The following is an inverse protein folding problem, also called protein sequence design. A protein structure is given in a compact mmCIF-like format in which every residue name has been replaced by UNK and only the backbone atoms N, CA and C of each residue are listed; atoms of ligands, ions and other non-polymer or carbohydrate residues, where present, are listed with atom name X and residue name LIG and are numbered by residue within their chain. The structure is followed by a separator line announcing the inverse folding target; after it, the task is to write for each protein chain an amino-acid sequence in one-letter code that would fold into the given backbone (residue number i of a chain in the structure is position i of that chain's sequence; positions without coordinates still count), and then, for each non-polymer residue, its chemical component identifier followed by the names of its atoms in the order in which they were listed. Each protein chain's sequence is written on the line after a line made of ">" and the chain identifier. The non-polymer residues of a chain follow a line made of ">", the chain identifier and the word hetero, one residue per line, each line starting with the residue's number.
data_IF_492737243165
#
_entry.id   IF_492737243165
#
_cell.length_a   1.000
_cell.length_b   1.000
_cell.length_c   1.000
_cell.angle_alpha   90.00
_cell.angle_beta   90.00
_cell.angle_gamma   90.00
#
_symmetry.space_group_name_H-M   'P 1'
#
loop_
_entity.id
_entity.type
_entity.pdbx_description
1 polymer ?
#
# COMPACT_ATOMS: atom_id res chain seq x y z
N UNK A 1 71.67 -6.88 24.82
CA UNK A 1 70.35 -7.78 24.73
C UNK A 1 69.20 -6.65 25.28
N UNK A 2 68.56 -6.17 24.73
CA UNK A 2 67.55 -4.97 24.57
C UNK A 2 66.31 -5.73 24.54
N UNK A 3 65.28 -6.20 25.49
CA UNK A 3 63.91 -6.48 24.96
C UNK A 3 63.39 -5.58 24.88
N UNK A 4 62.33 -5.29 23.87
CA UNK A 4 61.32 -4.43 23.89
C UNK A 4 60.00 -5.25 23.97
N UNK A 5 58.94 -4.92 24.80
CA UNK A 5 57.68 -5.70 24.96
C UNK A 5 57.07 -4.28 24.47
N UNK A 6 56.07 -5.29 23.18
CA UNK A 6 54.95 -4.73 22.72
C UNK A 6 53.77 -5.02 23.66
N UNK A 7 53.06 -3.83 24.25
CA UNK A 7 51.75 -3.93 24.68
C UNK A 7 50.71 -4.26 23.16
N UNK A 8 49.70 -4.89 23.11
CA UNK A 8 48.76 -4.83 22.18
C UNK A 8 47.63 -4.24 23.02
N UNK A 9 47.31 -2.87 22.52
CA UNK A 9 45.88 -2.80 22.95
C UNK A 9 44.32 -3.35 22.59
N UNK A 10 43.89 -4.44 23.08
CA UNK A 10 42.62 -4.96 22.24
C UNK A 10 41.58 -4.04 22.54
N UNK A 11 41.40 -2.92 21.61
CA UNK A 11 40.32 -2.10 21.27
C UNK A 11 39.08 -2.81 21.26
N UNK A 12 38.17 -3.18 22.40
CA UNK A 12 36.71 -4.10 22.22
C UNK A 12 35.97 -2.50 21.76
N UNK A 13 35.10 -2.83 20.63
CA UNK A 13 34.61 -2.20 20.07
C UNK A 13 32.83 -2.69 20.64
N UNK A 14 32.27 -1.72 21.48
CA UNK A 14 30.81 -2.00 22.20
C UNK A 14 30.55 -1.90 21.21
N UNK A 15 29.41 -2.56 21.02
CA UNK A 15 27.84 -2.98 20.25
C UNK A 15 26.85 -2.54 20.62
N UNK A 16 26.94 -1.22 20.79
CA UNK A 16 25.31 -0.69 21.43
C UNK A 16 24.27 -1.13 20.41
N UNK A 17 23.88 -2.64 21.31
CA UNK A 17 22.25 -2.81 20.99
C UNK A 17 21.39 -1.68 21.42
N UNK A 18 21.06 -0.69 20.08
CA UNK A 18 19.88 0.07 20.49
C UNK A 18 18.47 -1.14 20.53
N UNK A 19 18.04 -1.16 21.79
CA UNK A 19 16.83 -1.69 21.62
C UNK A 19 15.44 -1.32 21.05
N UNK A 20 14.69 -2.07 20.13
CA UNK A 20 13.48 -1.92 19.48
C UNK A 20 12.74 -0.66 20.62
N UNK A 21 12.28 0.67 19.86
CA UNK A 21 11.22 1.22 20.15
C UNK A 21 9.93 0.47 20.19
N UNK A 22 9.03 0.99 21.59
CA UNK A 22 7.27 0.55 21.50
C UNK A 22 6.83 0.40 19.78
N UNK A 23 6.65 1.23 19.21
CA UNK A 23 6.43 1.38 17.85
C UNK A 23 6.77 0.17 17.13
N UNK A 24 8.49 0.37 17.36
CA UNK A 24 9.27 -1.09 16.53
C UNK A 24 8.26 -2.29 16.45
N UNK A 25 8.27 -2.55 17.46
CA UNK A 25 7.45 -3.98 18.72
C UNK A 25 6.43 -3.89 18.08
N UNK A 26 5.62 -2.87 18.00
CA UNK A 26 4.01 -3.19 17.46
C UNK A 26 3.71 -2.74 16.23
N UNK A 27 4.78 -2.91 14.95
CA UNK A 27 4.80 -2.53 14.06
C UNK A 27 4.34 -3.67 13.10
N UNK A 28 5.97 -4.91 14.02
CA UNK A 28 6.10 -5.90 13.62
C UNK A 28 4.71 -6.77 13.77
N UNK A 29 3.70 -6.27 14.47
CA UNK A 29 2.63 -7.28 14.96
C UNK A 29 1.38 -6.93 13.85
N UNK A 30 1.30 -5.78 12.80
CA UNK A 30 0.79 -5.32 11.90
C UNK A 30 0.29 -6.19 10.76
N UNK A 31 1.21 -6.97 10.21
CA UNK A 31 1.26 -7.79 9.35
C UNK A 31 0.66 -7.55 8.57
N UNK A 32 -0.31 -8.43 7.73
CA UNK A 32 -1.80 -8.01 6.59
C UNK A 32 -2.43 -7.41 7.22
N UNK A 33 -2.92 -6.62 6.42
CA UNK A 33 -4.19 -5.48 7.23
C UNK A 33 -5.62 -6.01 6.14
N UNK A 34 -6.47 -5.28 6.35
CA UNK A 34 -7.85 -4.67 5.53
C UNK A 34 -8.20 -3.49 6.04
N UNK A 35 -8.71 -2.90 5.26
CA UNK A 35 -9.59 -1.47 5.51
C UNK A 35 -11.13 -1.93 5.64
N UNK A 36 -11.90 -1.28 6.56
CA UNK A 36 -13.45 -1.83 6.58
C UNK A 36 -14.04 -0.56 6.53
N UNK A 37 -14.21 -0.03 4.63
CA UNK A 37 -14.80 1.38 5.09
C UNK A 37 -15.76 1.45 5.33
N UNK A 38 -16.80 0.74 5.93
CA UNK A 38 -18.24 0.93 6.00
C UNK A 38 -18.36 2.24 7.05
N UNK A 39 -17.92 3.07 7.98
CA UNK A 39 -17.46 4.33 8.39
C UNK A 39 -17.29 5.29 7.95
N UNK A 40 -16.46 5.27 6.74
CA UNK A 40 -16.01 6.60 5.89
C UNK A 40 -17.29 7.09 5.24
N UNK A 41 -18.35 6.00 4.55
CA UNK A 41 -19.19 6.32 4.26
C UNK A 41 -19.67 7.63 3.29
N UNK A 42 -18.39 8.25 2.64
CA UNK A 42 -18.05 9.57 2.23
C UNK A 42 -19.32 9.50 1.06
N UNK A 43 -19.69 8.55 0.24
CA UNK A 43 -20.32 8.34 -0.82
C UNK A 43 -21.91 8.01 -0.42
N UNK A 44 -22.10 7.63 0.81
CA UNK A 44 -23.28 6.81 1.25
C UNK A 44 -24.50 7.87 1.56
N UNK A 45 -24.04 9.11 1.57
CA UNK A 45 -25.55 10.08 2.57
C UNK A 45 -26.56 10.57 1.53
N UNK A 46 -27.63 11.06 2.28
CA UNK A 46 -28.28 12.39 1.31
C UNK A 46 -27.74 13.46 1.62
N UNK A 47 -27.13 14.40 1.03
CA UNK A 47 -26.73 15.89 1.43
C UNK A 47 -27.26 16.85 1.87
N UNK A 48 -28.56 16.00 2.98
CA UNK A 48 -29.13 17.46 3.85
C UNK A 48 -28.84 17.17 5.44
N UNK A 49 -28.36 18.06 5.49
CA UNK A 49 -26.86 17.97 7.01
C UNK A 49 -27.52 17.26 7.87
N UNK A 50 -26.64 16.51 9.09
CA UNK A 50 -26.61 15.47 10.19
C UNK A 50 -27.07 13.98 9.84
N UNK A 51 -27.09 13.89 8.91
CA UNK A 51 -26.63 12.12 7.88
C UNK A 51 -27.01 10.95 9.30
N UNK A 52 -28.52 11.30 9.97
CA UNK A 52 -28.66 10.15 10.51
C UNK A 52 -29.02 8.49 10.09
N UNK A 53 -28.78 8.31 9.00
CA UNK A 53 -28.80 7.49 7.92
C UNK A 53 -27.54 6.88 8.00
N UNK A 54 -26.50 7.30 8.31
CA UNK A 54 -25.09 6.20 7.83
C UNK A 54 -24.71 5.09 8.01
N UNK A 55 -25.28 4.24 9.28
CA UNK A 55 -25.57 3.26 9.37
C UNK A 55 -26.35 2.66 9.59
N UNK A 56 -26.23 1.44 8.75
CA UNK A 56 -27.75 0.52 8.13
C UNK A 56 -27.39 -0.38 9.19
N UNK A 57 -28.49 -0.25 10.38
CA UNK A 57 -28.22 -0.92 11.87
C UNK A 57 -28.59 -2.62 11.17
N UNK A 58 -29.51 -2.80 10.34
CA UNK A 58 -29.70 -4.31 9.61
C UNK A 58 -28.21 -4.46 9.25
N UNK A 59 -27.08 -4.04 8.65
CA UNK A 59 -25.97 -4.86 8.17
C UNK A 59 -24.95 -5.14 9.43
N UNK A 60 -25.01 -4.60 10.56
CA UNK A 60 -24.32 -4.44 11.97
C UNK A 60 -24.20 -6.31 11.84
N UNK A 61 -24.22 -7.39 11.77
CA UNK A 61 -25.00 -8.38 11.93
C UNK A 61 -23.44 -9.10 11.18
N UNK A 62 -23.73 -8.64 10.22
CA UNK A 62 -22.98 -8.90 8.74
C UNK A 62 -21.49 -8.29 8.81
N UNK A 63 -21.32 -7.54 9.35
CA UNK A 63 -20.14 -6.10 9.79
C UNK A 63 -19.92 -7.25 11.10
N UNK A 64 -19.96 -7.60 11.75
CA UNK A 64 -19.54 -8.33 13.03
C UNK A 64 -18.99 -9.80 11.84
N UNK A 65 -19.55 -10.77 10.98
CA UNK A 65 -19.36 -11.79 10.43
C UNK A 65 -18.10 -11.19 9.97
N UNK A 66 -17.55 -10.31 8.97
CA UNK A 66 -16.72 -9.81 8.36
C UNK A 66 -15.69 -9.75 9.09
N UNK A 67 -15.70 -8.92 10.52
CA UNK A 67 -14.25 -9.46 11.49
C UNK A 67 -13.52 -10.85 11.23
N UNK A 68 -15.08 -11.85 11.61
CA UNK A 68 -14.16 -12.68 12.00
C UNK A 68 -13.80 -13.74 10.47
N UNK A 69 -14.34 -13.47 9.13
CA UNK A 69 -14.04 -13.47 7.70
C UNK A 69 -12.49 -13.40 7.39
N UNK A 70 -12.26 -11.84 7.75
CA UNK A 70 -10.92 -11.11 7.62
C UNK A 70 -10.15 -11.91 8.62
N UNK A 71 -10.23 -12.34 9.95
CA UNK A 71 -9.04 -13.22 10.46
C UNK A 71 -9.16 -14.35 10.08
N UNK A 72 -10.25 -14.92 9.64
CA UNK A 72 -10.02 -16.70 9.26
C UNK A 72 -9.62 -16.35 7.69
N UNK A 73 -9.45 -15.14 6.88
CA UNK A 73 -8.52 -15.06 5.73
C UNK A 73 -7.40 -14.65 5.94
N UNK A 74 -6.43 -15.03 7.12
CA UNK A 74 -5.63 -14.60 7.44
C UNK A 74 -4.38 -13.34 7.89
N UNK A 75 -5.67 -12.28 7.60
CA UNK A 75 -5.34 -10.89 8.24
C UNK A 75 -4.77 -10.93 9.79
N UNK A 76 -3.89 -10.02 10.14
CA UNK A 76 -3.64 -9.89 11.70
C UNK A 76 -4.52 -8.28 12.11
N UNK A 77 -4.30 -7.09 11.13
CA UNK A 77 -4.91 -5.69 10.89
C UNK A 77 -6.11 -5.69 10.57
N UNK A 78 -7.42 -4.66 11.11
CA UNK A 78 -8.12 -4.19 10.56
C UNK A 78 -8.00 -2.74 10.92
N UNK A 79 -8.14 -1.63 9.52
CA UNK A 79 -7.99 -0.48 9.72
C UNK A 79 -9.84 0.03 9.60
N UNK A 80 -9.74 1.26 10.34
CA UNK A 80 -11.30 1.51 10.40
C UNK A 80 -11.49 2.91 10.30
N UNK A 81 -11.44 3.18 9.08
CA UNK A 81 -11.83 4.71 8.42
C UNK A 81 -13.34 5.09 9.11
N UNK A 82 -13.06 6.22 9.88
CA UNK A 82 -13.96 6.63 10.48
C UNK A 82 -14.42 8.34 10.16
N UNK A 83 -15.38 8.81 9.10
CA UNK A 83 -15.78 10.00 9.33
C UNK A 83 -16.18 10.77 10.61
N UNK A 84 -15.44 10.65 11.84
CA UNK A 84 -15.84 11.55 12.86
C UNK A 84 -16.68 12.65 12.91
N UNK A 85 -16.08 13.11 11.79
CA UNK A 85 -16.36 15.35 11.66
C UNK A 85 -18.08 14.95 11.19
N UNK A 86 -18.51 13.82 10.58
CA UNK A 86 -20.06 13.76 10.59
C UNK A 86 -20.92 13.64 11.41
N UNK A 87 -20.35 13.35 12.46
CA UNK A 87 -21.24 13.44 13.07
C UNK A 87 -21.09 14.35 14.78
N UNK A 88 -20.12 15.56 14.28
CA UNK A 88 -20.13 16.65 15.33
C UNK A 88 -20.35 17.99 14.45
N UNK A 89 -20.30 18.78 15.40
CA UNK A 89 -20.57 20.08 15.03
C UNK A 89 -19.93 20.99 14.30
N UNK A 90 -19.71 21.40 13.40
CA UNK A 90 -19.11 22.54 12.48
C UNK A 90 -19.19 23.69 13.32
N UNK A 91 -19.28 24.19 13.91
CA UNK A 91 -19.06 25.66 14.94
C UNK A 91 -19.18 25.18 16.30
N UNK A 92 -18.03 26.34 16.81
CA UNK A 92 -18.01 26.26 18.10
C UNK A 92 -19.19 26.64 18.82
N UNK A 93 -19.59 26.07 20.23
CA UNK A 93 -18.78 25.62 20.98
C UNK A 93 -19.42 23.79 19.72
N UNK A 94 -17.52 23.06 20.04
CA UNK A 94 -17.82 22.06 19.66
C UNK A 94 -18.95 20.73 20.42
N UNK A 95 -19.45 20.20 19.71
CA UNK A 95 -20.24 18.89 20.26
C UNK A 95 -20.61 17.84 19.12
N UNK A 96 -20.58 16.44 19.77
CA UNK A 96 -21.39 15.34 19.33
C UNK A 96 -22.82 15.67 18.74
N UNK A 97 -23.24 15.90 17.86
CA UNK A 97 -24.59 16.16 17.71
C UNK A 97 -25.84 14.50 17.20
N UNK A 98 -24.77 13.42 16.98
CA UNK A 98 -25.52 12.47 16.81
C UNK A 98 -24.25 10.97 17.74
N UNK A 99 -24.35 11.18 19.22
CA UNK A 99 -23.34 10.75 19.68
C UNK A 99 -23.27 9.07 19.87
N UNK A 100 -24.49 8.36 20.04
CA UNK A 100 -25.44 7.42 19.61
C UNK A 100 -24.24 6.37 18.47
N UNK A 101 -24.03 7.24 17.24
CA UNK A 101 -23.44 6.52 16.58
C UNK A 101 -22.14 6.11 16.44
N UNK A 102 -21.11 6.77 17.25
CA UNK A 102 -20.03 6.35 18.43
C UNK A 102 -20.11 4.89 18.95
N UNK A 103 -21.50 4.11 18.93
CA UNK A 103 -21.60 2.90 19.48
C UNK A 103 -21.52 2.09 18.08
N UNK A 104 -21.14 2.34 17.06
CA UNK A 104 -20.54 1.68 15.72
C UNK A 104 -19.28 1.75 15.60
N UNK A 105 -18.23 2.32 15.76
CA UNK A 105 -16.72 2.11 15.39
C UNK A 105 -16.47 1.19 17.29
N UNK A 106 -16.61 1.60 18.35
CA UNK A 106 -16.86 0.96 19.31
C UNK A 106 -16.98 -0.80 19.19
N UNK A 107 -17.87 -0.81 18.54
CA UNK A 107 -18.09 -2.32 18.36
C UNK A 107 -17.45 -2.96 17.18
N UNK A 108 -16.96 -2.11 16.55
CA UNK A 108 -16.18 -2.88 15.53
C UNK A 108 -14.86 -3.19 15.88
N UNK A 109 -14.08 -2.06 17.17
CA UNK A 109 -13.07 -2.27 17.77
C UNK A 109 -13.47 -3.89 18.71
N UNK A 110 -13.83 -3.85 19.43
CA UNK A 110 -14.51 -5.06 20.39
C UNK A 110 -14.72 -5.78 19.50
N UNK A 111 -14.82 -6.12 18.41
CA UNK A 111 -15.19 -7.41 17.78
C UNK A 111 -14.03 -7.43 17.06
N UNK A 112 -13.15 -6.91 16.50
CA UNK A 112 -12.01 -7.13 15.92
C UNK A 112 -10.81 -7.33 16.72
N UNK A 113 -10.83 -7.14 18.44
CA UNK A 113 -10.17 -7.67 19.25
C UNK A 113 -10.64 -8.68 19.52
N UNK A 114 -11.67 -9.33 19.73
CA UNK A 114 -12.62 -10.62 20.13
C UNK A 114 -12.18 -11.71 19.03
N UNK A 115 -11.54 -11.57 17.35
CA UNK A 115 -11.12 -11.98 16.63
C UNK A 115 -9.70 -12.33 16.93
N UNK A 116 -8.92 -11.73 17.74
CA UNK A 116 -7.33 -11.34 17.92
C UNK A 116 -7.06 -10.44 16.66
N UNK A 117 -7.27 -9.91 16.15
CA UNK A 117 -7.04 -8.49 15.28
C UNK A 117 -6.73 -7.13 15.82
N UNK A 118 -5.25 -6.62 15.81
CA UNK A 118 -5.14 -5.26 15.62
C UNK A 118 -6.56 -4.34 14.98
N UNK A 119 -6.36 -3.14 15.58
CA UNK A 119 -7.15 -2.37 15.57
C UNK A 119 -6.56 -0.98 15.26
N UNK A 120 -6.44 -0.15 13.59
CA UNK A 120 -6.38 0.88 13.14
C UNK A 120 -7.53 1.51 13.63
N UNK A 121 -7.83 2.77 13.93
CA UNK A 121 -8.95 3.29 14.29
C UNK A 121 -8.07 5.20 13.60
N UNK A 122 -9.20 5.29 12.35
CA UNK A 122 -8.75 6.12 11.24
C UNK A 122 -9.63 7.31 11.45
N UNK A 123 -8.90 8.56 11.57
CA UNK A 123 -9.82 10.02 11.17
C UNK A 123 -9.73 9.95 9.62
N UNK A 124 -10.54 9.14 9.43
CA UNK A 124 -11.13 9.38 8.00
C UNK A 124 -11.04 10.42 7.09
N UNK A 125 -12.25 11.17 7.45
CA UNK A 125 -13.19 12.65 6.56
C UNK A 125 -13.31 13.11 7.70
N UNK A 126 -13.02 14.70 7.75
CA UNK A 126 -13.59 15.19 8.83
C UNK A 126 -14.83 16.04 8.23
N UNK A 127 -15.15 16.14 6.85
CA UNK A 127 -15.91 16.22 5.95
C UNK A 127 -16.55 15.26 4.85
N UNK A 128 -17.46 15.38 4.56
CA UNK A 128 -18.53 14.68 3.32
C UNK A 128 -17.63 14.92 1.77
N UNK A 129 -18.15 15.69 2.17
CA UNK A 129 -17.74 16.47 0.02
C UNK A 129 -16.19 17.63 -0.23
N UNK A 130 -15.44 18.12 1.27
CA UNK A 130 -14.85 19.59 1.08
C UNK A 130 -15.88 20.66 1.07
N UNK A 131 -16.94 20.57 0.54
CA UNK A 131 -17.10 21.93 0.69
C UNK A 131 -17.86 23.01 1.80
N UNK A 132 -18.19 22.42 2.78
CA UNK A 132 -18.17 23.04 4.27
C UNK A 132 -17.00 23.71 5.05
N UNK A 133 -16.94 24.92 4.38
CA UNK A 133 -15.92 25.81 4.79
C UNK A 133 -15.80 25.92 6.58
N UNK A 134 -14.55 25.33 6.61
CA UNK A 134 -14.32 25.67 8.48
C UNK A 134 -14.51 24.46 9.48
N UNK A 135 -14.62 23.59 8.72
CA UNK A 135 -15.16 21.85 9.00
C UNK A 135 -13.66 21.48 9.13
N UNK A 136 -12.37 21.67 8.48
CA UNK A 136 -11.12 21.31 9.04
C UNK A 136 -10.29 22.19 9.93
N UNK A 137 -11.16 23.01 9.86
CA UNK A 137 -10.18 24.20 11.59
C UNK A 137 -9.38 23.10 12.18
N UNK A 138 -7.98 23.50 12.48
CA UNK A 138 -7.29 23.33 13.56
C UNK A 138 -8.11 22.88 14.72
N UNK A 139 -8.55 23.98 15.82
CA UNK A 139 -9.34 23.79 16.34
C UNK A 139 -10.44 23.02 16.59
N UNK A 140 -10.73 22.47 15.57
CA UNK A 140 -12.31 21.09 15.56
C UNK A 140 -11.64 19.93 15.39
N UNK A 141 -10.13 19.84 14.83
CA UNK A 141 -9.78 18.69 14.58
C UNK A 141 -9.06 18.30 15.84
N UNK A 142 -8.53 19.57 16.84
CA UNK A 142 -7.91 19.07 17.89
C UNK A 142 -9.18 19.07 19.22
N UNK A 143 -10.56 18.95 19.26
CA UNK A 143 -11.34 18.99 19.61
C UNK A 143 -11.78 17.41 18.94
N UNK A 144 -12.22 16.82 18.26
CA UNK A 144 -12.55 15.70 17.70
C UNK A 144 -11.24 14.40 18.45
N UNK A 145 -9.45 14.74 18.35
CA UNK A 145 -8.98 14.18 18.67
C UNK A 145 -9.07 14.02 20.29
N UNK A 146 -9.50 15.04 21.00
CA UNK A 146 -9.54 14.96 22.43
C UNK A 146 -10.84 13.76 22.92
N UNK A 147 -11.70 14.10 22.17
CA UNK A 147 -13.14 13.24 22.10
C UNK A 147 -12.79 11.67 21.71
N UNK A 148 -11.77 11.98 20.27
CA UNK A 148 -11.62 10.19 20.22
C UNK A 148 -10.01 9.64 21.56
N UNK A 149 -9.57 10.01 21.79
CA UNK A 149 -8.54 10.14 22.39
C UNK A 149 -9.21 9.50 24.08
N UNK A 150 -9.78 10.67 24.38
CA UNK A 150 -10.75 10.21 25.68
C UNK A 150 -11.55 8.64 25.64
N UNK A 151 -12.33 8.73 24.34
CA UNK A 151 -12.84 7.43 24.13
C UNK A 151 -12.45 6.19 24.26
N UNK A 152 -10.83 6.10 23.63
CA UNK A 152 -10.29 5.04 23.39
C UNK A 152 -9.15 4.87 24.16
N UNK A 153 -8.90 5.74 25.37
CA UNK A 153 -7.41 5.94 26.12
C UNK A 153 -7.60 4.48 26.84
N UNK A 154 -8.66 3.88 27.44
CA UNK A 154 -9.19 2.43 28.14
C UNK A 154 -9.06 1.38 27.41
N UNK A 155 -8.45 1.20 25.99
CA UNK A 155 -8.52 0.17 25.34
C UNK A 155 -7.21 -0.51 25.16
N UNK A 156 -6.41 -1.70 24.64
CA UNK A 156 -5.70 -1.94 25.10
C UNK A 156 -4.61 -1.31 24.17
N UNK A 157 -3.28 -0.85 24.54
CA UNK A 157 -2.59 0.10 24.07
C UNK A 157 -1.62 -0.61 22.87
N UNK A 158 -1.71 -2.14 23.23
CA UNK A 158 -1.09 -3.01 22.23
C UNK A 158 -1.44 -3.25 21.13
N UNK A 159 -2.89 -3.50 21.19
CA UNK A 159 -3.76 -3.75 19.89
C UNK A 159 -4.29 -2.62 18.98
N UNK A 160 -4.71 -1.95 20.24
CA UNK A 160 -5.37 -0.67 19.12
C UNK A 160 -4.68 0.57 18.96
N UNK A 161 -4.38 1.20 17.86
CA UNK A 161 -3.82 2.13 17.45
C UNK A 161 -4.32 3.26 16.90
N UNK A 162 -4.02 4.68 16.94
CA UNK A 162 -5.03 5.74 16.60
C UNK A 162 -3.95 6.45 15.64
N UNK A 163 -4.62 6.79 14.43
CA UNK A 163 -3.92 6.90 12.69
C UNK A 163 -4.99 8.83 12.69
N UNK A 164 -4.56 9.78 12.78
CA UNK A 164 -4.19 10.95 13.02
C UNK A 164 -5.01 11.52 12.10
N UNK A 165 -4.97 10.86 10.85
CA UNK A 165 -5.79 11.80 9.84
C UNK A 165 -5.43 10.86 8.39
N UNK A 166 -6.21 10.33 7.76
CA UNK A 166 -6.40 10.17 6.39
C UNK A 166 -5.27 10.49 5.46
N UNK A 167 -5.37 11.78 4.79
CA UNK A 167 -4.89 12.32 3.71
C UNK A 167 -5.04 13.40 3.55
N UNK A 168 -3.81 14.30 4.32
CA UNK A 168 -3.85 15.52 4.09
C UNK A 168 -2.97 15.95 2.85
N UNK A 169 -4.10 17.03 2.12
CA UNK A 169 -3.76 17.33 0.96
C UNK A 169 -4.08 18.69 0.54
N UNK A 170 -5.11 19.68 0.90
CA UNK A 170 -5.38 20.86 0.50
C UNK A 170 -4.79 21.93 1.84
N UNK A 171 -3.48 21.48 1.82
CA UNK A 171 -2.47 22.48 2.45
C UNK A 171 -0.84 22.01 2.36
N UNK A 172 0.22 22.49 2.57
CA UNK A 172 1.76 22.80 2.68
C UNK A 172 1.91 21.45 3.78
N UNK A 173 3.50 21.33 3.24
CA UNK A 173 4.18 20.02 4.20
C UNK A 173 3.91 20.91 5.68
N UNK A 174 3.97 22.11 5.55
CA UNK A 174 4.42 22.97 6.87
C UNK A 174 3.28 23.18 7.85
N UNK A 175 2.48 23.39 6.70
CA UNK A 175 0.91 23.37 7.76
C UNK A 175 0.76 22.24 8.17
N UNK A 176 0.85 21.12 7.80
CA UNK A 176 0.76 19.22 8.47
C UNK A 176 1.07 19.48 9.20
N UNK A 177 2.68 19.62 9.08
CA UNK A 177 3.92 19.74 9.81
C UNK A 177 3.46 20.04 11.56
N UNK A 178 2.66 21.63 11.13
CA UNK A 178 2.22 22.20 12.62
C UNK A 178 0.92 21.15 13.26
N UNK A 179 -0.02 21.30 12.30
CA UNK A 179 -0.91 20.37 12.60
C UNK A 179 -1.08 19.42 13.29
N UNK A 180 -0.66 18.11 12.62
CA UNK A 180 -0.07 17.07 13.18
C UNK A 180 1.02 17.25 14.76
N UNK A 181 1.45 17.61 14.71
CA UNK A 181 2.26 18.33 15.72
C UNK A 181 1.53 18.29 17.23
N UNK A 182 0.75 19.36 16.82
CA UNK A 182 -0.63 19.53 17.78
C UNK A 182 -1.57 18.46 18.05
N UNK A 183 -1.57 17.72 16.90
CA UNK A 183 -2.46 16.44 17.17
C UNK A 183 -1.87 15.70 18.04
N UNK A 184 -0.92 15.56 17.82
CA UNK A 184 0.25 14.22 18.98
C UNK A 184 0.22 14.62 19.98
N UNK A 185 0.46 16.06 20.34
CA UNK A 185 0.28 16.59 21.78
C UNK A 185 -1.24 16.54 22.54
N UNK A 186 -1.98 16.42 21.90
CA UNK A 186 -3.29 16.43 22.46
C UNK A 186 -3.63 15.08 22.54
N UNK A 187 -3.57 14.39 21.88
CA UNK A 187 -3.38 12.69 21.98
C UNK A 187 -2.30 11.95 23.64
N UNK A 188 -1.91 12.68 23.38
CA UNK A 188 -0.41 12.57 24.33
C UNK A 188 -0.72 12.76 25.86
N UNK A 189 -1.41 14.01 25.98
CA UNK A 189 -1.86 14.35 27.09
C UNK A 189 -2.99 13.38 27.39
N UNK A 190 -3.57 12.60 26.92
CA UNK A 190 -5.30 11.84 27.00
C UNK A 190 -4.87 10.68 27.17
N UNK A 191 -3.96 9.78 25.82
CA UNK A 191 -3.61 8.41 25.48
C UNK A 191 -2.15 8.44 25.47
N UNK A 192 -1.38 8.71 26.80
CA UNK A 192 -0.02 8.51 26.21
C UNK A 192 0.69 7.27 25.85
N UNK A 193 0.21 5.87 26.73
CA UNK A 193 0.22 4.63 26.30
C UNK A 193 0.22 4.37 24.54
N UNK A 194 -1.08 4.88 24.34
CA UNK A 194 -1.25 4.34 22.78
C UNK A 194 -0.15 4.56 21.24
N UNK A 195 0.23 3.61 20.56
CA UNK A 195 1.02 3.96 19.43
C UNK A 195 -0.43 5.42 18.30
N UNK A 196 0.51 5.96 18.32
CA UNK A 196 -0.29 6.76 16.70
C UNK A 196 0.38 6.37 15.19
N UNK A 197 -0.50 6.53 14.58
CA UNK A 197 0.17 6.13 13.23
C UNK A 197 -0.34 7.83 12.78
N UNK A 198 0.88 8.26 11.92
CA UNK A 198 1.03 9.61 11.60
C UNK A 198 1.57 9.85 9.89
N UNK A 199 0.47 10.34 8.66
CA UNK A 199 1.30 10.12 7.66
C UNK A 199 1.49 11.90 7.44
N UNK A 200 1.87 11.94 6.10
CA UNK A 200 2.23 13.34 5.19
C UNK A 200 1.45 14.02 4.68
N UNK A 201 1.69 15.38 4.08
CA UNK A 201 0.48 15.72 3.39
C UNK A 201 1.05 15.36 1.79
N UNK A 202 0.41 15.58 1.17
CA UNK A 202 -0.31 14.83 -0.68
C UNK A 202 -0.44 13.81 -0.41
N UNK A 203 -1.81 13.46 0.39
CA UNK A 203 -2.75 12.36 0.44
C UNK A 203 -1.98 11.04 1.26
N UNK A 204 -0.95 11.20 1.87
CA UNK A 204 0.09 10.07 2.46
C UNK A 204 0.87 9.70 1.53
N UNK A 205 0.84 10.21 0.50
CA UNK A 205 1.92 9.64 -0.93
C UNK A 205 3.19 8.99 -0.65
N UNK A 206 3.50 8.24 -1.22
CA UNK A 206 4.97 7.64 -1.02
C UNK A 206 6.17 9.00 -0.81
N UNK A 207 6.07 9.75 -2.33
CA UNK A 207 6.71 10.42 -2.30
C UNK A 207 6.96 11.78 -1.23
N UNK A 208 5.87 12.18 -0.55
CA UNK A 208 5.97 12.81 0.45
C UNK A 208 6.29 12.27 1.92
N UNK A 209 6.65 10.65 1.70
CA UNK A 209 7.01 10.12 3.22
C UNK A 209 8.43 10.60 3.26
N UNK A 210 9.20 9.93 1.78
CA UNK A 210 10.37 10.28 1.74
C UNK A 210 11.65 11.26 1.39
N UNK A 211 10.92 12.44 1.59
CA UNK A 211 11.28 13.89 1.68
C UNK A 211 10.85 14.03 2.88
N UNK A 212 9.99 13.54 3.69
CA UNK A 212 10.16 13.92 4.91
C UNK A 212 10.38 13.66 5.88
N UNK A 213 10.32 14.84 7.17
CA UNK A 213 11.28 13.99 8.49
C UNK A 213 10.55 13.78 9.29
N UNK A 214 10.77 12.36 10.58
CA UNK A 214 10.43 12.48 11.53
C UNK A 214 9.77 12.86 12.60
N UNK A 215 8.81 13.09 13.32
CA UNK A 215 8.15 13.58 14.68
C UNK A 215 8.94 13.12 15.47
N UNK A 216 9.06 14.71 16.74
CA UNK A 216 10.01 14.31 17.55
C UNK A 216 8.93 13.77 18.56
N UNK A 217 8.46 12.74 18.68
CA UNK A 217 7.69 11.38 19.49
C UNK A 217 7.94 9.79 19.30
N UNK A 218 8.55 9.20 20.43
CA UNK A 218 9.01 7.94 20.54
C UNK A 218 8.28 6.65 20.13
N UNK A 219 6.95 6.86 20.43
CA UNK A 219 5.57 6.21 20.07
C UNK A 219 5.07 6.50 18.67
N UNK A 220 5.72 6.72 17.26
CA UNK A 220 4.68 7.00 16.23
C UNK A 220 5.45 5.57 15.32
N UNK A 221 4.57 5.02 14.54
CA UNK A 221 4.40 4.70 13.19
C UNK A 221 3.76 5.35 12.17
N UNK A 222 4.73 5.49 11.05
CA UNK A 222 4.45 6.49 9.56
C UNK A 222 3.68 5.54 8.44
N UNK A 223 2.44 6.26 8.68
CA UNK A 223 1.81 6.00 7.08
C UNK A 223 1.90 6.24 5.96
N UNK A 224 1.78 5.46 4.93
CA UNK A 224 1.51 5.96 3.55
C UNK A 224 0.71 5.29 2.39
N UNK A 225 0.42 5.64 1.34
CA UNK A 225 -0.50 4.98 0.66
C UNK A 225 -0.01 4.62 -0.89
N UNK A 226 -0.76 3.68 -1.60
CA UNK A 226 0.29 3.61 -2.78
C UNK A 226 -0.87 2.88 -3.60
N UNK A 227 -1.57 3.63 -4.54
CA UNK A 227 -2.16 3.65 -5.42
C UNK A 227 -1.82 3.64 -7.39
N UNK A 228 -0.28 3.55 -7.16
CA UNK A 228 0.40 3.66 -8.38
C UNK A 228 0.27 2.35 -9.14
N UNK A 229 0.05 1.96 -10.65
CA UNK A 229 -0.20 3.26 -11.44
C UNK A 229 -1.44 3.40 -10.84
N UNK A 230 -1.76 4.63 -11.12
CA UNK A 230 -3.43 5.43 -10.36
C UNK A 230 -3.92 5.39 -11.70
N UNK A 231 -4.12 5.39 -13.00
CA UNK A 231 -4.85 5.36 -13.95
C UNK A 231 -5.12 3.76 -13.78
N UNK A 232 -4.60 2.40 -13.79
CA UNK A 232 -4.94 1.30 -13.46
C UNK A 232 -5.49 1.36 -12.62
N UNK A 233 -5.08 1.95 -11.25
CA UNK A 233 -6.04 1.82 -9.97
C UNK A 233 -7.48 1.90 -9.98
N UNK A 234 -7.32 2.96 -10.41
CA UNK A 234 -8.51 4.20 -10.64
C UNK A 234 -9.46 4.08 -11.92
N UNK A 235 -9.22 3.31 -12.50
CA UNK A 235 -10.23 3.39 -14.04
C UNK A 235 -11.53 3.30 -13.80
N UNK A 236 -12.24 4.51 -14.93
CA UNK A 236 -13.78 4.43 -14.32
C UNK A 236 -14.55 5.16 -12.89
N UNK A 237 -12.97 5.36 -11.82
CA UNK A 237 -13.27 6.03 -10.98
C UNK A 237 -13.68 7.51 -11.01
N UNK A 238 -15.35 7.67 -10.83
CA UNK A 238 -15.47 9.27 -11.26
C UNK A 238 -15.36 9.65 -10.37
N UNK A 239 -14.78 9.63 -8.53
CA UNK A 239 -14.54 10.79 -7.63
C UNK A 239 -12.96 11.00 -7.35
N UNK A 240 -12.35 10.02 -8.18
CA UNK A 240 -10.74 10.52 -9.07
C UNK A 240 -10.05 11.65 -9.47
N UNK A 241 -10.88 12.13 -9.96
CA UNK A 241 -11.09 13.64 -10.79
C UNK A 241 -11.05 13.35 -12.27
N UNK A 242 -10.86 14.47 -12.93
CA UNK A 242 -11.46 14.33 -14.67
C UNK A 242 -10.31 13.58 -15.58
N UNK A 243 -10.64 12.99 -16.21
CA UNK A 243 -10.35 12.14 -17.28
C UNK A 243 -10.36 10.30 -17.02
N UNK A 244 -10.29 10.42 -15.65
CA UNK A 244 -10.49 8.79 -15.21
C UNK A 244 -11.71 7.83 -15.29
N UNK A 245 -12.77 8.41 -15.01
CA UNK A 245 -14.26 7.88 -15.44
C UNK A 245 -14.41 7.16 -17.08
N UNK A 246 -13.86 7.90 -17.93
CA UNK A 246 -14.10 7.23 -18.87
C UNK A 246 -12.82 6.32 -19.42
N UNK A 247 -11.99 6.15 -18.65
CA UNK A 247 -10.99 5.30 -18.58
C UNK A 247 -11.49 3.43 -18.21
N UNK A 248 -11.35 2.34 -19.19
CA UNK A 248 -11.66 1.06 -19.42
C UNK A 248 -10.24 0.57 -20.44
N UNK A 249 -10.17 -0.87 -19.42
CA UNK A 249 -9.03 -2.00 -19.88
C UNK A 249 -8.19 -2.17 -19.84
N UNK A 250 -7.38 -1.00 -18.84
CA UNK A 250 -6.44 -1.02 -18.68
C UNK A 250 -5.76 -2.14 -17.59
N UNK A 251 -4.39 -2.94 -18.56
CA UNK A 251 -4.18 -3.95 -17.69
C UNK A 251 -3.08 -3.75 -17.36
N UNK A 252 -3.11 -4.84 -16.34
CA UNK A 252 -1.25 -5.09 -15.69
C UNK A 252 -0.30 -6.32 -15.40
N UNK A 253 0.50 -6.41 -15.26
CA UNK A 253 1.41 -5.09 -16.18
C UNK A 253 1.46 -4.65 -17.25
N UNK A 254 1.82 -3.40 -17.69
CA UNK A 254 1.83 -3.29 -18.71
C UNK A 254 2.72 -4.33 -19.56
N UNK A 255 2.14 -4.45 -21.14
CA UNK A 255 2.86 -5.34 -21.97
C UNK A 255 3.19 -4.58 -23.15
N UNK A 256 4.02 -5.40 -24.00
CA UNK A 256 4.95 -5.10 -25.02
C UNK A 256 3.36 -4.14 -25.92
N UNK A 257 2.79 -4.99 -26.00
CA UNK A 257 1.10 -4.18 -26.71
C UNK A 257 0.08 -3.34 -25.95
N UNK A 258 0.46 -2.89 -25.03
CA UNK A 258 -0.77 -2.22 -23.87
C UNK A 258 -1.00 -0.90 -24.79
N UNK A 259 -1.80 -0.82 -24.79
CA UNK A 259 -2.18 1.01 -26.15
C UNK A 259 -2.97 1.20 -25.25
N UNK A 260 -3.16 2.50 -24.27
CA UNK A 260 -4.28 3.24 -23.88
C UNK A 260 -4.43 4.18 -24.37
N UNK A 261 -6.18 4.27 -25.10
CA UNK A 261 -6.58 5.15 -25.64
C UNK A 261 -6.71 6.34 -25.15
N UNK A 262 -6.06 7.24 -24.82
CA UNK A 262 -6.71 8.70 -24.38
C UNK A 262 -8.01 9.29 -24.66
N UNK A 263 -8.61 9.34 -24.01
CA UNK A 263 -10.15 9.63 -23.77
C UNK A 263 -10.14 11.32 -23.64
N UNK A 264 -11.07 11.54 -24.42
CA UNK A 264 -11.12 13.20 -24.73
C UNK A 264 -10.92 14.15 -23.72
N UNK A 265 -11.85 13.43 -22.15
CA UNK A 265 -11.63 14.18 -20.81
C UNK A 265 -10.42 13.82 -20.83
N UNK A 266 -9.51 13.29 -20.87
CA UNK A 266 -8.02 13.11 -20.67
C UNK A 266 -6.90 13.85 -20.85
N UNK A 267 -7.34 14.60 -21.97
CA UNK A 267 -6.33 14.81 -22.99
C UNK A 267 -5.86 16.52 -22.60
N UNK A 268 -4.92 16.92 -22.69
CA UNK A 268 -4.19 17.94 -21.66
C UNK A 268 -4.26 17.78 -20.02
N UNK A 269 -4.56 16.65 -19.54
CA UNK A 269 -4.85 16.85 -18.24
C UNK A 269 -3.50 15.59 -17.81
N UNK A 270 -3.17 15.25 -16.22
CA UNK A 270 -2.62 14.46 -15.80
C UNK A 270 -2.30 12.83 -16.15
N UNK A 271 -3.61 12.70 -16.28
CA UNK A 271 -4.30 11.46 -16.64
C UNK A 271 -3.56 11.01 -18.13
N UNK A 272 -3.37 12.09 -19.10
CA UNK A 272 -2.82 11.83 -20.68
C UNK A 272 -1.26 11.35 -20.44
N UNK A 273 -1.11 12.24 -19.41
CA UNK A 273 0.86 12.25 -18.82
C UNK A 273 0.84 10.65 -18.33
N UNK A 274 0.21 10.47 -17.33
CA UNK A 274 0.24 8.94 -16.83
C UNK A 274 0.16 8.00 -18.14
N UNK A 275 -0.66 7.99 -18.55
CA UNK A 275 -0.78 6.70 -19.40
C UNK A 275 0.24 7.26 -20.59
N UNK A 276 1.02 7.98 -20.68
CA UNK A 276 2.34 8.03 -21.50
C UNK A 276 3.17 7.74 -21.09
N UNK A 277 3.52 7.57 -19.56
CA UNK A 277 4.18 6.43 -18.85
C UNK A 277 3.96 5.41 -18.59
N UNK A 278 2.60 5.22 -18.53
CA UNK A 278 1.97 3.79 -17.82
C UNK A 278 3.16 2.48 -17.73
N UNK A 279 3.65 2.36 -19.34
CA UNK A 279 4.88 1.29 -19.83
C UNK A 279 5.61 1.21 -18.90
N UNK A 280 6.52 2.40 -18.71
CA UNK A 280 7.11 2.12 -17.71
C UNK A 280 7.24 1.73 -16.06
N UNK A 281 5.75 2.62 -15.37
CA UNK A 281 5.35 2.33 -14.44
C UNK A 281 4.83 1.32 -13.90
N UNK A 282 3.59 0.71 -14.84
CA UNK A 282 3.09 -0.55 -14.41
C UNK A 282 3.69 -1.93 -14.94
N UNK A 283 5.38 -2.01 -14.09
CA UNK A 283 5.79 -3.42 -13.84
C UNK A 283 5.89 -3.97 -12.67
N UNK A 284 6.24 -4.71 -12.46
CA UNK A 284 6.44 -5.47 -10.87
C UNK A 284 7.93 -4.93 -10.35
N UNK A 285 9.07 -4.86 -11.49
CA UNK A 285 10.08 -4.05 -10.62
C UNK A 285 10.12 -2.73 -10.49
N UNK A 286 8.98 -1.84 -11.16
CA UNK A 286 8.75 -0.57 -10.38
C UNK A 286 7.98 -0.60 -9.20
N UNK A 287 6.99 -1.46 -9.17
CA UNK A 287 6.06 -1.79 -7.85
C UNK A 287 7.09 -1.98 -6.60
N UNK A 288 8.21 -2.46 -6.66
CA UNK A 288 9.60 -3.56 -6.08
C UNK A 288 10.18 -2.03 -5.45
N UNK A 289 10.83 -1.08 -6.85
CA UNK A 289 11.80 -0.02 -6.29
C UNK A 289 10.90 1.07 -5.99
N UNK A 290 9.49 1.47 -5.75
CA UNK A 290 9.06 2.63 -5.23
C UNK A 290 8.51 2.07 -3.77
N UNK A 291 8.64 0.99 -3.67
CA UNK A 291 8.45 0.77 -2.35
C UNK A 291 9.41 0.56 -1.12
N UNK A 292 10.79 0.25 -2.10
CA UNK A 292 11.86 0.05 -1.30
C UNK A 292 12.66 1.21 -1.12
N UNK A 293 12.09 2.30 -1.80
CA UNK A 293 12.41 3.76 -1.22
C UNK A 293 11.89 4.24 0.03
N UNK A 294 10.16 3.67 0.39
CA UNK A 294 9.69 4.06 1.52
C UNK A 294 10.57 3.12 2.26
N UNK A 295 11.25 1.61 2.24
CA UNK A 295 11.63 1.24 3.34
C UNK A 295 13.03 1.79 3.40
N UNK A 296 13.61 2.26 2.51
CA UNK A 296 15.04 2.83 2.73
C UNK A 296 14.78 4.08 3.52
N UNK A 297 13.98 4.71 3.72
CA UNK A 297 13.69 6.06 4.46
C UNK A 297 13.35 5.44 5.80
N UNK A 298 12.62 4.57 6.13
CA UNK A 298 12.13 3.77 7.24
C UNK A 298 13.75 3.16 8.00
N UNK A 299 14.35 2.67 7.53
CA UNK A 299 15.16 2.34 7.74
C UNK A 299 16.37 3.27 8.23
N UNK A 300 17.00 4.52 7.18
CA UNK A 300 17.47 5.49 7.29
C UNK A 300 17.40 6.43 8.92
N UNK A 301 15.89 6.47 9.01
CA UNK A 301 15.30 7.11 9.78
C UNK A 301 15.22 6.26 11.42
N UNK A 302 15.25 5.27 11.17
CA UNK A 302 15.07 4.26 12.21
C UNK A 302 13.70 4.38 13.02
N UNK A 303 12.55 4.38 12.19
CA UNK A 303 11.34 4.68 12.25
C UNK A 303 10.51 3.51 11.77
N UNK A 304 9.60 2.59 12.13
CA UNK A 304 8.29 2.12 11.72
C UNK A 304 7.53 2.06 10.27
N UNK A 305 7.41 1.60 9.47
CA UNK A 305 6.31 2.46 8.08
C UNK A 305 4.81 1.25 8.02
N UNK A 306 3.86 1.72 8.05
CA UNK A 306 2.93 1.30 7.55
C UNK A 306 2.42 1.58 5.84
N UNK A 307 1.96 0.69 5.70
CA UNK A 307 1.85 1.43 4.04
C UNK A 307 0.00 0.80 3.93
N UNK A 308 -0.83 1.94 4.49
CA UNK A 308 -2.29 2.42 5.08
C UNK A 308 -3.34 1.91 4.33
N UNK A 309 -3.12 2.41 2.81
CA UNK A 309 -3.89 1.66 1.68
C UNK A 309 -3.13 1.53 0.70
N UNK A 310 -3.83 0.90 -0.20
CA UNK A 310 -3.30 0.14 -1.82
C UNK A 310 -4.00 -0.42 -2.29
N UNK A 311 -5.04 -0.80 -3.50
CA UNK A 311 -5.48 -1.88 -3.87
C UNK A 311 -5.74 -1.45 -5.56
N UNK A 312 -7.08 -2.21 -5.86
CA UNK A 312 -7.07 -1.90 -7.40
C UNK A 312 -8.62 -1.86 -7.88
N UNK A 313 -9.60 -0.78 -8.32
CA UNK A 313 -10.80 -0.35 -8.10
C UNK A 313 -11.44 -1.38 -9.05
N UNK A 314 -12.72 -2.44 -9.06
CA UNK A 314 -13.22 -3.67 -9.70
C UNK A 314 -14.01 -3.04 -10.65
N UNK A 315 -14.46 -1.87 -10.94
CA UNK A 315 -15.42 -1.31 -11.69
C UNK A 315 -15.15 -2.13 -13.26
N UNK A 316 -14.01 -1.31 -13.80
CA UNK A 316 -13.48 -1.38 -15.36
C UNK A 316 -12.00 -2.13 -15.12
N UNK A 317 -11.05 -2.59 -13.97
CA UNK A 317 -10.42 -3.18 -14.36
C UNK A 317 -10.63 -4.77 -14.30
N UNK A 318 -10.08 -5.58 -15.28
CA UNK A 318 -10.30 -7.04 -15.00
C UNK A 318 -9.42 -7.59 -14.03
N UNK A 319 -10.27 -9.02 -13.59
CA UNK A 319 -9.77 -10.15 -12.08
C UNK A 319 -8.39 -10.37 -12.50
N UNK A 320 -7.83 -10.46 -13.55
CA UNK A 320 -6.51 -10.90 -13.83
C UNK A 320 -5.72 -10.03 -12.95
N UNK A 321 -5.67 -9.13 -14.08
CA UNK A 321 -4.86 -7.49 -13.75
C UNK A 321 -4.88 -7.55 -12.59
N UNK A 322 -5.88 -7.22 -11.47
CA UNK A 322 -6.27 -6.45 -9.98
C UNK A 322 -5.37 -7.90 -9.61
N UNK A 323 -5.46 -9.19 -9.86
CA UNK A 323 -4.19 -10.03 -9.14
C UNK A 323 -2.92 -9.71 -9.44
N UNK A 324 -2.37 -10.06 -10.17
CA UNK A 324 -1.12 -9.49 -10.75
C UNK A 324 -0.90 -8.04 -10.15
N UNK A 325 -1.82 -7.20 -10.21
CA UNK A 325 -1.17 -5.75 -9.20
C UNK A 325 -1.02 -5.85 -7.88
N UNK A 326 -2.36 -7.00 -7.04
CA UNK A 326 -1.78 -7.49 -6.06
C UNK A 326 -0.94 -7.95 -5.43
N UNK A 327 -0.13 -8.90 -6.86
CA UNK A 327 0.32 -10.06 -6.29
C UNK A 327 2.06 -9.24 -6.51
N UNK A 328 2.26 -7.92 -7.21
CA UNK A 328 3.45 -7.06 -7.60
C UNK A 328 3.97 -6.41 -5.84
N UNK A 329 2.64 -6.21 -5.34
CA UNK A 329 2.50 -5.02 -4.12
C UNK A 329 3.07 -6.11 -2.89
N UNK A 330 2.20 -7.40 -2.90
CA UNK A 330 2.23 -8.46 -2.12
C UNK A 330 4.11 -8.96 -2.16
N UNK A 331 4.28 -9.36 -2.63
CA UNK A 331 5.57 -10.00 -3.21
C UNK A 331 6.92 -8.92 -2.56
N UNK A 332 6.31 -7.75 -2.94
CA UNK A 332 7.45 -6.22 -2.54
C UNK A 332 6.97 -6.37 -1.03
N UNK A 333 5.58 -6.17 -0.44
CA UNK A 333 5.67 -5.90 1.30
C UNK A 333 6.43 -6.83 2.15
N UNK A 334 6.11 -8.19 1.34
CA UNK A 334 6.56 -9.65 2.22
C UNK A 334 8.42 -9.62 2.01
N UNK A 335 9.25 -9.26 1.23
CA UNK A 335 10.26 -8.59 0.85
C UNK A 335 10.90 -7.93 1.61
N UNK A 336 9.87 -6.71 1.76
CA UNK A 336 10.99 -5.47 2.40
C UNK A 336 10.20 -5.11 4.06
N UNK A 337 9.56 -6.65 4.26
CA UNK A 337 8.76 -6.45 5.25
C UNK A 337 8.10 -5.28 6.30
N UNK A 338 6.69 -4.73 4.84
CA UNK A 338 6.49 -3.99 5.68
C UNK A 338 4.77 -4.25 5.63
N UNK A 339 4.21 -3.98 6.61
CA UNK A 339 2.89 -4.43 7.32
C UNK A 339 2.21 -3.47 6.42
N UNK A 340 0.72 -3.47 6.36
CA UNK A 340 -0.10 -3.02 4.98
C UNK A 340 -1.55 -3.16 5.56
N UNK A 341 -2.65 -2.23 4.75
CA UNK A 341 -4.27 -2.80 4.51
C UNK A 341 -4.25 -2.17 3.70
N UNK A 342 -4.73 -3.71 2.86
CA UNK A 342 -5.93 -3.33 1.53
C UNK A 342 -6.74 -2.81 1.47
N UNK A 343 -6.97 -1.67 0.46
CA UNK A 343 -8.64 -1.27 0.39
C UNK A 343 -9.22 -1.88 -0.55
N UNK A 344 -10.08 -2.46 -0.49
CA UNK A 344 -11.28 -3.06 0.83
C UNK A 344 -12.00 -3.93 0.79
N UNK A 345 -12.08 -4.29 1.78
CA UNK A 345 -12.96 -5.47 2.14
C UNK A 345 -14.58 -5.80 1.26
N UNK A 346 -15.06 -5.24 1.13
CA UNK A 346 -16.47 -5.07 0.94
C UNK A 346 -16.83 -4.08 -0.01
N UNK A 347 -16.49 -3.43 -0.71
CA UNK A 347 -16.97 -2.19 -1.18
C UNK A 347 -15.91 -2.34 -3.00
N UNK A 348 -15.53 -1.15 -3.43
CA UNK A 348 -15.35 -0.86 -5.05
C UNK A 348 -13.79 -1.32 -5.41
N UNK A 349 -12.93 -1.79 -3.93
CA UNK A 349 -11.65 -2.56 -4.54
C UNK A 349 -11.69 -4.12 -3.54
N UNK A 350 -13.28 -4.35 -3.34
CA UNK A 350 -12.91 -6.11 -2.78
C UNK A 350 -12.28 -6.81 -3.64
N UNK A 351 -11.70 -7.91 -2.81
CA UNK A 351 -10.64 -8.76 -3.53
C UNK A 351 -11.41 -10.42 -3.45
N UNK A 352 -13.07 -10.12 -3.88
CA UNK A 352 -14.26 -11.01 -3.98
C UNK A 352 -14.26 -11.43 -5.35
N UNK A 353 -15.02 -12.59 -6.22
CA UNK A 353 -15.47 -12.94 -6.91
C UNK A 353 -16.85 -12.31 -7.48
N UNK A 354 -16.96 -11.37 -8.40
CA UNK A 354 -17.90 -10.67 -8.97
C UNK A 354 -19.24 -11.15 -8.25
N UNK A 355 -19.63 -10.26 -7.44
CA UNK A 355 -21.13 -10.34 -6.84
C UNK A 355 -21.34 -11.58 -5.48
N UNK A 356 -20.03 -12.02 -5.06
CA UNK A 356 -20.26 -12.61 -3.94
C UNK A 356 -19.07 -12.51 -3.10
N UNK A 357 -18.83 -13.07 -1.56
CA UNK A 357 -17.97 -12.86 -0.54
C UNK A 357 -16.71 -13.86 -0.82
N UNK A 358 -16.55 -14.15 -1.38
CA UNK A 358 -15.60 -15.52 -1.71
C UNK A 358 -14.50 -14.53 -2.77
N UNK A 359 -13.33 -14.66 -1.50
CA UNK A 359 -12.21 -14.50 -2.28
C UNK A 359 -11.63 -15.19 -3.31
N UNK A 360 -11.12 -14.11 -4.42
CA UNK A 360 -10.72 -14.37 -5.40
C UNK A 360 -9.38 -15.73 -5.32
N UNK A 361 -9.58 -16.47 -5.92
CA UNK A 361 -8.11 -18.07 -5.72
C UNK A 361 -6.78 -17.13 -6.00
N UNK A 362 -7.06 -16.01 -7.30
CA UNK A 362 -5.49 -15.29 -7.45
C UNK A 362 -5.61 -14.52 -6.18
N UNK A 363 -6.35 -13.76 -5.39
CA UNK A 363 -6.04 -12.66 -4.46
C UNK A 363 -5.55 -13.36 -3.41
N UNK A 364 -5.51 -14.85 -3.15
CA UNK A 364 -5.61 -15.47 -1.90
C UNK A 364 -4.14 -15.88 -2.24
N UNK A 365 -3.85 -16.23 -3.63
CA UNK A 365 -2.63 -16.92 -3.71
C UNK A 365 -1.57 -15.22 -4.13
N UNK A 366 -2.06 -14.52 -3.88
CA UNK A 366 -1.67 -12.99 -3.68
C UNK A 366 -0.95 -12.84 -2.21
N UNK A 367 -2.02 -13.24 -1.62
CA UNK A 367 -2.05 -12.86 -0.14
C UNK A 367 -0.43 -13.80 0.56
N UNK A 368 -0.59 -15.20 0.17
CA UNK A 368 0.18 -16.26 0.49
C UNK A 368 1.82 -15.20 0.37
N UNK A 369 1.75 -14.81 -0.70
CA UNK A 369 3.27 -14.32 -0.94
C UNK A 369 4.03 -12.97 -0.18
N UNK A 370 3.10 -12.57 0.67
CA UNK A 370 3.49 -11.78 1.99
C UNK A 370 4.42 -12.12 2.57
N UNK A 371 4.21 -13.80 2.95
CA UNK A 371 4.62 -14.66 3.75
C UNK A 371 6.08 -15.41 2.96
N UNK A 372 6.32 -15.58 1.91
CA UNK A 372 7.02 -15.85 1.38
C UNK A 372 8.27 -14.97 0.23
N UNK A 373 7.75 -13.47 0.59
CA UNK A 373 8.69 -12.71 -0.36
C UNK A 373 8.72 -13.09 -1.71
N UNK A 374 8.10 -14.14 -1.94
CA UNK A 374 8.28 -14.82 -3.44
C UNK A 374 6.83 -15.15 -4.23
N UNK A 375 6.93 -14.25 -5.79
CA UNK A 375 6.03 -14.70 -6.65
C UNK A 375 5.25 -16.32 -6.59
N UNK A 376 3.87 -16.85 -6.30
CA UNK A 376 3.37 -18.11 -6.43
C UNK A 376 3.92 -18.34 -7.78
N UNK A 377 3.73 -17.97 -8.74
CA UNK A 377 3.90 -18.11 -10.20
C UNK A 377 4.58 -16.78 -10.86
N UNK A 378 6.16 -17.20 -11.27
CA UNK A 378 6.03 -15.59 -12.38
C UNK A 378 5.53 -16.03 -13.69
N UNK A 379 4.44 -15.11 -13.24
CA UNK A 379 3.70 -15.26 -15.10
C UNK A 379 4.75 -15.00 -16.45
N UNK A 380 4.74 -15.71 -17.31
CA UNK A 380 4.81 -15.85 -18.90
C UNK A 380 3.71 -15.72 -19.51
N UNK A 381 3.08 -14.46 -19.73
CA UNK A 381 2.62 -14.85 -20.39
C UNK A 381 2.44 -15.13 -21.71
N UNK A 382 1.49 -16.11 -22.06
CA UNK A 382 1.13 -16.69 -23.81
C UNK A 382 0.95 -15.61 -24.21
N UNK A 383 1.49 -14.03 -24.69
CA UNK A 383 0.66 -13.75 -25.62
C UNK A 383 0.55 -14.13 -26.68
N UNK A 384 -0.78 -14.01 -27.04
CA UNK A 384 -1.52 -14.93 -27.88
C UNK A 384 -1.53 -14.09 -29.41
N UNK A 385 -0.62 -13.63 -29.84
CA UNK A 385 -0.09 -13.33 -30.72
C UNK A 385 1.78 -13.25 -31.01
N UNK A 386 2.90 -13.48 -30.08
CA UNK A 386 3.95 -13.24 -29.96
C UNK A 386 4.87 -14.29 -29.38
N UNK A 387 4.97 -15.58 -30.25
CA UNK A 387 5.72 -16.74 -29.20
C UNK A 387 7.15 -16.55 -29.08
N UNK A 388 7.15 -15.79 -27.86
CA UNK A 388 8.44 -15.87 -27.67
C UNK A 388 8.75 -16.86 -26.37
N UNK A 389 9.13 -18.31 -26.68
CA UNK A 389 9.51 -19.29 -25.88
C UNK A 389 10.76 -19.30 -25.64
N UNK A 390 11.21 -19.48 -24.13
CA UNK A 390 12.20 -20.01 -23.76
C UNK A 390 12.48 -21.63 -23.20
N UNK A 391 13.92 -21.83 -23.87
CA UNK A 391 14.22 -22.88 -23.66
C UNK A 391 15.40 -23.30 -22.77
N UNK A 392 15.54 -23.98 -21.63
CA UNK A 392 16.71 -23.63 -20.77
C UNK A 392 17.84 -24.89 -21.66
N UNK A 393 19.23 -24.68 -21.65
CA UNK A 393 20.11 -25.51 -22.42
C UNK A 393 21.31 -26.05 -21.21
N UNK A 394 20.91 -26.88 -20.45
CA UNK A 394 21.77 -26.77 -19.29
C UNK A 394 22.89 -27.15 -19.47
N UNK A 395 23.27 -28.29 -20.90
CA UNK A 395 24.74 -28.54 -20.74
C UNK A 395 25.59 -27.16 -21.93
N UNK A 396 25.38 -26.53 -21.90
CA UNK A 396 25.84 -25.31 -22.18
C UNK A 396 25.57 -23.82 -21.38
N UNK A 397 25.16 -24.03 -20.44
CA UNK A 397 24.73 -23.19 -19.44
C UNK A 397 23.84 -21.66 -19.59
N UNK A 398 22.63 -21.88 -20.69
CA UNK A 398 22.19 -20.95 -21.57
C UNK A 398 20.92 -21.13 -21.78
N UNK A 399 20.32 -20.40 -21.64
CA UNK A 399 18.89 -20.38 -22.45
C UNK A 399 18.46 -19.79 -24.01
N UNK A 400 18.04 -20.64 -24.50
CA UNK A 400 17.58 -20.17 -25.92
C UNK A 400 16.35 -19.83 -25.84
N UNK A 401 16.68 -18.56 -26.83
CA UNK A 401 15.26 -17.73 -26.84
C UNK A 401 14.58 -18.06 -28.36
N UNK A 402 13.56 -18.51 -28.43
CA UNK A 402 12.91 -18.93 -29.45
C UNK A 402 11.49 -18.03 -29.58
N UNK A 403 11.69 -16.83 -30.80
CA UNK A 403 10.85 -15.67 -30.97
C UNK A 403 10.48 -15.39 -32.64
N UNK A 404 8.86 -15.50 -32.67
CA UNK A 404 8.74 -15.07 -34.16
C UNK A 404 8.65 -14.45 -34.98
N UNK A 405 8.39 -13.03 -33.87
CA UNK A 405 8.50 -11.82 -33.82
C UNK A 405 7.90 -10.87 -32.52
N UNK A 406 8.70 -10.01 -31.96
CA UNK A 406 9.85 -9.33 -32.94
C UNK A 406 11.08 -10.01 -32.30
N UNK A 407 11.66 -9.55 -33.53
CA UNK A 407 13.38 -10.43 -32.72
C UNK A 407 14.45 -9.35 -31.63
N UNK A 408 13.97 -10.05 -30.35
CA UNK A 408 14.85 -9.24 -29.40
C UNK A 408 16.23 -8.73 -29.76
N UNK A 409 16.79 -7.91 -29.28
CA UNK A 409 17.89 -7.01 -29.51
C UNK A 409 18.65 -7.07 -28.14
N UNK A 410 18.36 -7.12 -26.87
CA UNK A 410 18.91 -7.12 -25.81
C UNK A 410 18.27 -7.89 -24.97
N UNK A 411 18.55 -8.79 -23.81
CA UNK A 411 18.18 -9.15 -22.54
C UNK A 411 18.59 -8.59 -21.35
N UNK A 412 17.63 -8.51 -20.24
CA UNK A 412 18.30 -8.05 -18.58
C UNK A 412 17.91 -9.39 -18.15
N UNK A 413 18.83 -9.74 -17.04
CA UNK A 413 18.19 -10.61 -16.40
C UNK A 413 18.38 -9.87 -14.95
N UNK A 414 17.49 -9.68 -13.93
CA UNK A 414 17.54 -9.58 -12.77
C UNK A 414 17.63 -10.49 -11.73
N UNK A 415 18.10 -10.33 -10.43
CA UNK A 415 17.15 -11.05 -9.95
C UNK A 415 16.13 -10.80 -9.15
N UNK A 416 15.50 -11.92 -8.37
CA UNK A 416 13.79 -11.54 -7.77
C UNK A 416 13.93 -10.22 -6.58
N UNK A 417 14.57 -9.59 -6.28
CA UNK A 417 15.07 -8.00 -5.80
C UNK A 417 14.78 -7.10 -7.46
N UNK A 418 14.76 -7.25 -8.30
CA UNK A 418 15.04 -6.43 -9.26
C UNK A 418 16.50 -5.98 -9.76
N UNK A 419 17.53 -6.53 -8.71
CA UNK A 419 18.87 -6.05 -9.00
C UNK A 419 19.53 -7.15 -10.66
N UNK A 420 19.77 -5.85 -11.27
CA UNK A 420 20.15 -6.19 -12.97
C UNK A 420 21.40 -7.14 -12.55
N UNK A 421 21.38 -8.44 -12.97
CA UNK A 421 22.34 -8.81 -12.61
C UNK A 421 23.83 -9.47 -13.74
N UNK A 422 22.97 -8.93 -15.02
CA UNK A 422 23.42 -9.63 -16.45
C UNK A 422 22.74 -8.45 -17.21
N UNK A 423 22.66 -7.76 -17.53
CA UNK A 423 22.53 -7.22 -19.27
C UNK A 423 23.32 -7.30 -20.54
N UNK A 424 23.10 -7.50 -22.14
CA UNK A 424 23.50 -8.00 -22.97
C UNK A 424 22.52 -7.85 -24.32
N UNK A 425 23.59 -7.40 -25.73
CA UNK A 425 22.54 -7.60 -26.54
C UNK A 425 22.48 -9.10 -26.85
N UNK A 426 21.43 -9.25 -27.36
CA UNK A 426 21.03 -10.83 -28.02
C UNK A 426 21.18 -10.64 -30.09
N UNK A 427 22.62 -11.51 -29.97
CA UNK A 427 23.05 -11.51 -30.88
C UNK A 427 22.90 -12.89 -31.93
N UNK A 428 22.49 -13.70 -31.19
CA UNK A 428 22.12 -15.40 -31.59
C UNK A 428 20.60 -15.58 -30.91
N UNK A 429 20.49 -17.06 -30.76
CA UNK A 429 19.13 -17.59 -30.27
C UNK A 429 19.92 -18.31 -28.81
N UNK A 430 20.91 -18.03 -28.46
CA UNK A 430 21.00 -18.58 -26.98
C UNK A 430 22.36 -17.55 -26.23
N UNK A 431 21.40 -17.21 -25.39
CA UNK A 431 22.11 -16.68 -23.83
C UNK A 431 22.93 -17.57 -23.25
N UNK A 432 24.02 -17.01 -23.11
CA UNK A 432 24.95 -17.66 -22.02
C UNK A 432 24.70 -16.93 -20.39
N UNK A 433 24.38 -17.78 -19.65
CA UNK A 433 23.70 -17.78 -18.18
C UNK A 433 24.95 -18.09 -17.16
N UNK A 434 26.61 -18.19 -17.59
CA UNK A 434 27.35 -18.96 -16.99
C UNK A 434 27.82 -18.20 -15.48
N UNK A 435 27.62 -16.83 -15.70
CA UNK A 435 27.77 -16.27 -15.02
C UNK A 435 27.31 -16.23 -13.48
N UNK A 436 25.48 -16.37 -13.75
CA UNK A 436 24.99 -16.06 -12.72
C UNK A 436 24.54 -17.82 -11.96
N UNK A 437 24.63 -17.44 -10.52
CA UNK A 437 25.08 -18.10 -9.37
C UNK A 437 23.46 -19.47 -9.33
N UNK A 438 23.42 -20.34 -8.70
CA UNK A 438 21.78 -21.21 -8.88
C UNK A 438 21.02 -20.65 -8.36
N UNK A 439 19.87 -20.03 -8.25
CA UNK A 439 18.71 -19.42 -8.29
C UNK A 439 17.91 -19.28 -9.13
N UNK A 440 17.02 -18.15 -9.01
CA UNK A 440 16.25 -17.58 -9.51
C UNK A 440 15.66 -16.11 -10.16
N UNK A 441 15.29 -16.01 -11.15
CA UNK A 441 15.26 -14.76 -11.73
C UNK A 441 14.54 -14.58 -12.67
N UNK A 442 14.75 -12.77 -12.88
CA UNK A 442 13.48 -12.49 -14.04
C UNK A 442 14.26 -11.85 -15.48
N UNK A 443 14.21 -12.58 -16.38
CA UNK A 443 14.00 -11.94 -17.40
C UNK A 443 13.65 -11.86 -18.32
N UNK A 444 14.23 -10.53 -18.90
CA UNK A 444 13.07 -9.37 -20.11
C UNK A 444 14.19 -9.36 -21.10
N UNK A 445 13.27 -9.33 -22.14
CA UNK A 445 13.72 -9.36 -23.90
C UNK A 445 13.03 -7.66 -23.99
N UNK A 446 14.19 -6.97 -24.68
CA UNK A 446 14.14 -5.65 -25.36
C UNK A 446 14.57 -5.85 -26.58
N UNK A 447 13.69 -5.22 -27.98
CA UNK A 447 13.56 -4.84 -29.02
C UNK A 447 14.62 -3.74 -29.10
N UNK A 448 15.29 -3.22 -30.34
CA UNK A 448 16.24 -2.08 -30.74
C UNK A 448 15.43 -0.76 -29.71
N UNK A 449 14.44 -0.01 -29.66
CA UNK A 449 14.04 1.08 -29.10
C UNK A 449 13.79 0.88 -27.66
N UNK A 450 14.81 -0.32 -26.90
CA UNK A 450 14.63 -0.57 -25.81
C UNK A 450 13.09 -0.85 -24.86
N UNK A 451 12.56 -1.42 -25.84
CA UNK A 451 10.94 -1.11 -25.32
C UNK A 451 10.91 -3.30 -25.11
N UNK A 452 10.41 -3.41 -23.85
CA UNK A 452 10.17 -4.89 -23.60
C UNK A 452 9.22 -5.54 -24.02
N UNK A 453 9.47 -6.74 -24.87
CA UNK A 453 8.92 -7.59 -25.75
C UNK A 453 8.42 -8.80 -24.72
N UNK A 454 9.19 -9.25 -23.65
CA UNK A 454 8.35 -10.57 -22.77
C UNK A 454 9.24 -10.36 -22.17
N UNK A 455 8.35 -11.25 -20.32
CA UNK A 455 9.45 -11.65 -19.41
C UNK A 455 8.96 -12.99 -18.97
N UNK A 456 10.20 -13.32 -18.78
CA UNK A 456 9.92 -14.59 -17.76
C UNK A 456 11.04 -15.32 -16.90
N UNK A 457 10.22 -16.42 -15.97
CA UNK A 457 10.96 -16.77 -14.90
C UNK A 457 12.61 -18.21 -15.77
N UNK A 458 13.50 -17.22 -14.84
CA UNK A 458 14.66 -18.09 -15.58
C UNK A 458 14.66 -19.01 -14.19
N UNK A 459 15.20 -20.52 -14.11
CA UNK A 459 15.53 -20.84 -12.67
C UNK A 459 17.10 -21.84 -13.02
N UNK A 460 18.12 -21.38 -12.41
CA UNK A 460 19.15 -21.80 -12.58
C UNK A 460 19.39 -23.18 -11.77
N UNK A 461 19.97 -24.22 -11.29
CA UNK A 461 19.39 -25.24 -10.55
C UNK A 461 21.63 -25.47 -10.23
#
# INVERSE_FOLDING_TARGET
>A
MRFFLFFFALAFSALVSFGQTVAQKRATRLGLGMNLSYLEGYWNGTQSRHFRDFVKLNEVPIRKQRLADIAQAGFKTVRIPVSFGAWASIDAPYRWETPEFLAAPDSLVQWALANNLNVIIDLHHIEFDGSVKGADAPERLAWLWQQIAERYRGTDPERVILELRNEPHDMTAAAWRAQATQLIQTVRSIAPQHTLLVGFHDWNGLDALIRSEPFADPNLIYTFHFYDPFVFTHQGASWAGSGLPDLKGIVFPATATTKINVPASAKGTWVESAINNYASEATYENMYRRLELAKNWSVAKSVPIFLGEFGSYNLNADADSRCRHAEAIYVALGKLQIPSAWWEWDGGFAMFEKGTTQLMPCMKAALNTYQTGQPTVLHVEPDQENVIQLYPNPARDAVRIVSTRPIPTSVRIADLSGKVLMSTSVTGPDIAIVSLPAGQYVLTLYDKTSRVLGTARLVKQ
#
